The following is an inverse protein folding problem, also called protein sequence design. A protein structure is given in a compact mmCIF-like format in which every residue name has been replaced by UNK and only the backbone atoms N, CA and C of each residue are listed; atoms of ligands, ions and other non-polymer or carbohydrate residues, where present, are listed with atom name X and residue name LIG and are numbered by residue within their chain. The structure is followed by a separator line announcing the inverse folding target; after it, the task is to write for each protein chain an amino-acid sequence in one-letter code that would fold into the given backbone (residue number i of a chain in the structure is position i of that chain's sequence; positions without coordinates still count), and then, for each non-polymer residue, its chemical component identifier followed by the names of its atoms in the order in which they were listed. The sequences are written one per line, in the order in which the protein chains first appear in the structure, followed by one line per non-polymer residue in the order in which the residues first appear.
data_IF_599148258847
#
_entry.id   IF_599148258847
#
_cell.length_a   1.000
_cell.length_b   1.000
_cell.length_c   1.000
_cell.angle_alpha   90.00
_cell.angle_beta   90.00
_cell.angle_gamma   90.00
#
_symmetry.space_group_name_H-M   'P 1'
#
loop_
_entity.id
_entity.type
_entity.pdbx_description
1 polymer ?
#
# COMPACT_ATOMS: atom_id res chain seq x y z
N UNK A 1 14.56 22.59 37.22
CA UNK A 1 14.70 22.51 35.60
C UNK A 1 13.72 21.27 35.00
N UNK A 2 12.75 21.80 34.58
CA UNK A 2 11.53 20.93 33.64
C UNK A 2 11.93 21.04 32.01
N UNK A 3 12.44 20.32 31.02
CA UNK A 3 12.18 20.17 30.47
C UNK A 3 10.76 20.63 29.07
N UNK A 4 10.45 22.09 29.02
CA UNK A 4 9.68 22.66 28.17
C UNK A 4 10.42 22.32 26.43
N UNK A 5 10.38 21.21 26.02
CA UNK A 5 10.26 21.46 24.52
C UNK A 5 8.96 21.30 24.34
N UNK A 6 8.55 22.68 23.44
CA UNK A 6 6.77 22.78 22.88
C UNK A 6 6.44 21.10 22.60
N UNK A 7 5.59 20.82 23.19
CA UNK A 7 4.55 19.67 22.39
C UNK A 7 4.20 19.75 21.00
N UNK A 8 4.41 18.68 20.10
CA UNK A 8 4.34 19.15 18.78
C UNK A 8 2.99 18.76 18.81
N UNK A 9 2.37 19.99 18.25
CA UNK A 9 0.93 20.29 18.49
C UNK A 9 0.47 19.62 16.80
N UNK A 10 -0.08 17.91 16.84
CA UNK A 10 -0.55 17.34 15.70
C UNK A 10 -1.13 17.80 14.73
N UNK A 11 -2.38 18.63 15.79
CA UNK A 11 -3.67 19.16 14.93
C UNK A 11 -3.00 20.34 13.74
N UNK A 12 -2.48 21.17 14.62
CA UNK A 12 -2.01 22.33 13.81
C UNK A 12 -1.19 21.76 12.38
N UNK A 13 0.11 20.44 12.24
CA UNK A 13 0.24 19.62 11.27
C UNK A 13 -0.84 18.98 10.56
N UNK A 14 -2.32 18.57 10.92
CA UNK A 14 -2.98 17.91 10.22
C UNK A 14 -3.49 18.95 9.38
N UNK A 15 -3.43 20.45 9.97
CA UNK A 15 -4.38 21.00 9.03
C UNK A 15 -3.34 22.12 7.55
N UNK A 16 -1.78 21.54 7.86
CA UNK A 16 -1.13 22.09 7.49
C UNK A 16 -1.25 21.20 5.96
N UNK A 17 -1.29 22.34 4.21
CA UNK A 17 -1.29 21.78 3.10
C UNK A 17 0.10 20.67 2.81
N UNK A 18 0.99 20.82 3.31
CA UNK A 18 1.93 19.38 3.09
C UNK A 18 1.52 17.99 3.55
N UNK A 19 1.27 18.20 4.89
CA UNK A 19 0.62 16.94 5.54
C UNK A 19 -0.65 16.09 4.57
N UNK A 20 -1.26 17.40 4.42
CA UNK A 20 -2.94 17.01 3.69
C UNK A 20 -2.25 16.36 2.06
N UNK A 21 -1.69 16.79 1.68
CA UNK A 21 -0.79 16.42 0.08
C UNK A 21 -0.05 15.24 0.07
N UNK A 22 0.49 14.42 1.61
CA UNK A 22 1.29 13.82 2.29
C UNK A 22 0.13 12.35 2.51
N UNK A 23 -1.06 12.62 3.01
CA UNK A 23 -1.89 11.89 3.14
C UNK A 23 -2.74 11.69 1.84
N UNK A 24 -3.27 12.51 0.87
CA UNK A 24 -3.34 12.19 -0.55
C UNK A 24 -2.79 10.93 -1.16
N UNK A 25 -1.44 11.73 -1.37
CA UNK A 25 -0.56 10.61 -1.86
C UNK A 25 -0.34 8.92 -1.46
N UNK A 26 -0.39 9.21 -0.21
CA UNK A 26 -0.51 7.88 0.63
C UNK A 26 -1.98 7.20 0.52
N UNK A 27 -2.98 7.70 0.46
CA UNK A 27 -4.19 6.95 0.33
C UNK A 27 -4.40 6.40 -1.62
N UNK A 28 -3.92 7.44 -2.56
CA UNK A 28 -3.59 6.79 -3.58
C UNK A 28 -3.22 5.69 -3.90
N UNK A 29 -1.91 5.64 -3.56
CA UNK A 29 -0.78 4.16 -3.42
C UNK A 29 -1.73 3.24 -2.98
N UNK A 30 -2.36 3.70 -1.48
CA UNK A 30 -3.26 2.45 -0.76
C UNK A 30 -4.58 1.77 -1.89
N UNK A 31 -5.10 2.59 -2.15
CA UNK A 31 -6.01 2.44 -3.17
C UNK A 31 -5.87 1.08 -4.54
N UNK A 32 -4.76 2.21 -5.16
CA UNK A 32 -4.59 1.56 -6.53
C UNK A 32 -3.90 0.17 -6.19
N UNK A 33 -3.32 0.02 -5.02
CA UNK A 33 -2.74 -1.50 -4.93
C UNK A 33 -3.85 -2.00 -4.20
N UNK A 34 -4.52 -1.56 -3.35
CA UNK A 34 -5.80 -2.62 -3.11
C UNK A 34 -6.53 -3.36 -4.26
N UNK A 35 -7.28 -2.03 -5.43
CA UNK A 35 -7.80 -2.51 -6.44
C UNK A 35 -6.66 -3.77 -7.37
N UNK A 36 -6.03 -3.69 -7.50
CA UNK A 36 -5.24 -4.53 -7.85
C UNK A 36 -5.36 -5.83 -7.54
N UNK A 37 -5.02 -5.73 -6.06
CA UNK A 37 -5.08 -7.11 -5.37
C UNK A 37 -6.59 -7.49 -5.50
N UNK A 38 -7.82 -7.09 -5.70
CA UNK A 38 -9.29 -7.53 -5.68
C UNK A 38 -9.53 -7.56 -6.51
N UNK A 39 -9.27 -7.05 -7.75
CA UNK A 39 -8.93 -7.55 -9.22
C UNK A 39 -8.48 -8.67 -9.60
N UNK A 40 -7.46 -8.99 -9.17
CA UNK A 40 -6.68 -10.12 -9.37
C UNK A 40 -7.13 -11.45 -8.41
N UNK A 41 -7.54 -10.98 -6.70
CA UNK A 41 -8.23 -12.34 -6.39
C UNK A 41 -9.57 -12.65 -6.78
N UNK A 42 -9.84 -11.06 -7.31
CA UNK A 42 -11.60 -11.59 -8.15
C UNK A 42 -11.83 -12.29 -9.24
N UNK A 43 -11.24 -12.20 -10.19
CA UNK A 43 -10.33 -12.82 -11.49
C UNK A 43 -10.30 -14.40 -11.24
N UNK A 44 -9.58 -15.02 -10.13
CA UNK A 44 -9.55 -16.17 -10.35
C UNK A 44 -11.17 -17.03 -10.31
N UNK A 45 -11.96 -16.38 -8.88
CA UNK A 45 -13.09 -17.08 -8.91
C UNK A 45 -14.28 -17.05 -10.22
N UNK A 46 -13.86 -15.48 -10.80
CA UNK A 46 -14.80 -15.34 -12.38
C UNK A 46 -14.34 -16.50 -13.23
N UNK A 47 -12.89 -16.54 -13.17
CA UNK A 47 -12.78 -17.47 -14.70
C UNK A 47 -12.38 -18.92 -14.10
N UNK A 48 -12.55 -19.44 -12.61
CA UNK A 48 -13.23 -20.79 -12.69
C UNK A 48 -15.05 -20.78 -12.73
N UNK A 49 -15.32 -20.07 -12.18
CA UNK A 49 -16.95 -20.01 -12.64
C UNK A 49 -17.22 -20.11 -13.91
N UNK A 50 -16.72 -19.25 -15.15
CA UNK A 50 -17.55 -19.09 -16.09
C UNK A 50 -16.72 -19.45 -17.52
N UNK A 51 -15.62 -20.30 -16.70
CA UNK A 51 -14.68 -20.48 -17.82
C UNK A 51 -13.85 -22.01 -17.83
N UNK A 52 -13.29 -22.64 -18.84
CA UNK A 52 -12.68 -24.14 -18.48
C UNK A 52 -11.29 -24.02 -18.65
N UNK A 53 -10.57 -22.69 -18.99
CA UNK A 53 -9.43 -22.35 -19.19
C UNK A 53 -8.14 -23.05 -18.00
N UNK A 54 -9.18 -22.89 -16.99
CA UNK A 54 -8.25 -22.84 -15.41
C UNK A 54 -8.70 -24.67 -14.69
N UNK A 55 -9.47 -25.18 -15.51
CA UNK A 55 -9.52 -26.54 -15.05
C UNK A 55 -8.37 -27.04 -16.05
N UNK A 56 -7.97 -27.02 -17.34
CA UNK A 56 -7.25 -27.46 -17.99
C UNK A 56 -5.88 -27.87 -17.42
N UNK A 57 -5.39 -29.02 -17.92
CA UNK A 57 -3.89 -29.64 -17.13
C UNK A 57 -2.73 -29.00 -17.86
N UNK A 58 -2.05 -28.23 -16.70
CA UNK A 58 -1.12 -27.20 -17.46
C UNK A 58 0.22 -28.64 -17.15
N UNK A 59 0.31 -28.92 -15.89
CA UNK A 59 1.82 -29.94 -15.64
C UNK A 59 1.26 -31.25 -15.58
N UNK A 60 0.92 -32.15 -15.83
CA UNK A 60 0.72 -33.78 -14.91
C UNK A 60 -0.95 -33.10 -14.63
N UNK A 61 -0.95 -33.97 -13.36
CA UNK A 61 -2.44 -33.54 -13.06
C UNK A 61 -2.43 -31.87 -12.32
N UNK A 62 -1.62 -31.18 -12.30
CA UNK A 62 -1.67 -30.07 -12.00
C UNK A 62 -3.05 -28.99 -13.06
N UNK A 63 -3.30 -28.69 -12.45
CA UNK A 63 -4.49 -27.63 -13.12
C UNK A 63 -4.04 -26.22 -13.43
N UNK A 64 -4.18 -25.56 -14.59
CA UNK A 64 -4.12 -23.85 -14.17
C UNK A 64 -4.13 -23.01 -12.86
N UNK A 65 -5.82 -23.63 -12.46
CA UNK A 65 -5.96 -22.96 -10.98
C UNK A 65 -4.68 -22.92 -10.08
N UNK A 66 -4.37 -24.25 -9.93
CA UNK A 66 -3.08 -24.14 -9.21
C UNK A 66 -2.24 -23.13 -9.23
N UNK A 67 -1.19 -23.18 -10.62
CA UNK A 67 -0.69 -22.33 -11.07
C UNK A 67 -1.23 -20.78 -10.51
N UNK A 68 -1.86 -20.47 -11.07
CA UNK A 68 -2.77 -18.89 -10.87
C UNK A 68 -2.34 -18.66 -8.99
N UNK A 69 -3.36 -19.74 -8.35
CA UNK A 69 -3.16 -19.78 -7.11
C UNK A 69 -2.09 -19.27 -6.51
N UNK A 70 -0.20 -20.04 -7.04
CA UNK A 70 0.50 -19.83 -6.23
C UNK A 70 0.89 -18.28 -6.72
N UNK A 71 0.81 -17.99 -8.38
CA UNK A 71 0.96 -16.61 -8.82
C UNK A 71 0.23 -15.58 -7.73
N UNK A 72 -0.81 -15.35 -7.15
CA UNK A 72 -1.60 -14.81 -6.15
C UNK A 72 -0.52 -14.62 -4.91
N UNK A 73 0.17 -15.84 -4.63
CA UNK A 73 1.22 -15.61 -2.96
C UNK A 73 2.43 -14.82 -3.50
N UNK A 74 2.84 -15.29 -4.85
CA UNK A 74 3.98 -14.38 -5.19
C UNK A 74 3.40 -12.83 -5.54
N UNK A 75 2.55 -12.55 -5.79
CA UNK A 75 1.85 -11.06 -6.16
C UNK A 75 1.58 -10.69 -4.56
N UNK A 76 0.96 -11.34 -3.88
CA UNK A 76 0.88 -10.62 -2.54
C UNK A 76 2.27 -10.17 -2.04
N UNK A 77 3.39 -11.13 -1.69
CA UNK A 77 4.17 -10.94 -1.47
C UNK A 77 5.15 -9.25 -2.60
N UNK A 78 5.39 -9.59 -3.65
CA UNK A 78 5.66 -8.53 -4.16
C UNK A 78 4.99 -6.98 -4.11
N UNK A 79 3.23 -7.42 -3.73
CA UNK A 79 2.62 -6.07 -2.51
C UNK A 79 3.13 -5.63 -1.68
N UNK A 80 3.31 -6.41 -0.81
CA UNK A 80 4.02 -5.97 0.28
C UNK A 80 5.55 -5.50 0.70
N UNK A 81 6.03 -6.12 -0.90
CA UNK A 81 7.63 -5.53 -0.36
C UNK A 81 7.96 -4.17 -1.23
N UNK A 82 6.53 -3.87 -2.24
CA UNK A 82 6.19 -2.44 -2.63
C UNK A 82 5.85 -1.71 -2.10
N UNK A 83 5.18 -2.29 -1.04
CA UNK A 83 4.15 -1.24 -0.23
C UNK A 83 5.48 -0.69 0.99
N UNK A 84 6.28 -1.83 1.52
CA UNK A 84 7.39 -1.22 2.52
C UNK A 84 8.38 -0.08 1.94
N UNK A 85 8.41 -0.58 0.82
CA UNK A 85 9.60 0.39 -0.21
C UNK A 85 9.15 2.06 -0.28
N UNK A 86 7.82 1.99 -0.71
CA UNK A 86 6.67 3.29 -0.35
C UNK A 86 6.40 3.85 0.74
N UNK A 87 6.24 2.95 1.94
CA UNK A 87 6.33 3.25 3.22
C UNK A 87 7.56 3.95 3.70
N UNK A 88 8.91 3.63 3.46
CA UNK A 88 9.68 4.48 4.03
C UNK A 88 10.10 5.92 3.05
N UNK A 89 9.71 6.12 1.82
CA UNK A 89 9.29 7.81 1.47
C UNK A 89 8.58 8.21 2.12
N UNK A 90 7.53 7.73 2.39
CA UNK A 90 6.16 8.18 3.22
C UNK A 90 7.37 9.03 4.72
N UNK A 91 7.44 8.30 5.28
CA UNK A 91 8.42 8.06 6.89
C UNK A 91 9.17 9.25 6.23
N UNK A 92 9.97 9.45 5.40
CA UNK A 92 10.77 10.91 4.92
C UNK A 92 10.13 11.86 4.61
N UNK A 93 8.58 11.78 4.10
CA UNK A 93 8.09 13.37 3.88
C UNK A 93 7.44 13.53 5.46
N UNK A 94 7.03 12.63 5.94
CA UNK A 94 6.50 13.17 7.06
C UNK A 94 7.64 13.47 8.28
N UNK A 95 8.62 13.20 8.57
CA UNK A 95 10.03 13.86 8.60
C UNK A 95 10.41 15.51 8.90
N UNK A 96 10.21 15.55 7.35
CA UNK A 96 10.35 16.73 6.44
C UNK A 96 9.30 17.89 7.13
N UNK A 97 7.97 17.34 6.95
CA UNK A 97 6.81 18.32 7.32
C UNK A 97 6.90 18.42 9.22
N UNK A 98 7.70 17.76 10.28
CA UNK A 98 7.71 17.91 11.04
C UNK A 98 8.84 19.13 11.58
N UNK A 99 9.66 19.05 10.95
CA UNK A 99 10.98 20.05 10.52
C UNK A 99 9.96 21.21 9.87
N UNK A 100 9.86 20.88 8.60
CA UNK A 100 8.96 22.22 8.31
C UNK A 100 8.46 23.02 9.57
N UNK A 101 7.74 22.37 10.38
CA UNK A 101 6.56 23.00 11.41
C UNK A 101 7.67 23.58 12.47
N UNK A 102 8.94 22.71 13.21
CA UNK A 102 9.63 23.24 13.66
C UNK A 102 10.50 24.69 13.78
N UNK A 103 10.36 24.65 12.18
CA UNK A 103 11.14 25.97 11.81
C UNK A 103 9.88 27.07 11.81
N UNK A 104 8.98 26.76 11.76
CA UNK A 104 7.78 27.57 11.64
C UNK A 104 7.23 28.42 12.82
N UNK A 105 7.65 27.60 13.66
CA UNK A 105 7.41 27.64 15.37
C UNK A 105 8.12 29.06 15.83
N UNK A 106 9.54 28.59 15.25
CA UNK A 106 10.84 29.93 15.32
C UNK A 106 10.62 31.26 15.33
#
# INVERSE_FOLDING_TARGET
MGNNKPAIDYDKIAEMGSFKQLVKKKNVFLWSITVIFLVAYMLLPILTSFTQILHQKAIGDITWVWIYSVGLFVMTWGLAHLYVSKANVFDKEAKEIIEEYERGVK
#
